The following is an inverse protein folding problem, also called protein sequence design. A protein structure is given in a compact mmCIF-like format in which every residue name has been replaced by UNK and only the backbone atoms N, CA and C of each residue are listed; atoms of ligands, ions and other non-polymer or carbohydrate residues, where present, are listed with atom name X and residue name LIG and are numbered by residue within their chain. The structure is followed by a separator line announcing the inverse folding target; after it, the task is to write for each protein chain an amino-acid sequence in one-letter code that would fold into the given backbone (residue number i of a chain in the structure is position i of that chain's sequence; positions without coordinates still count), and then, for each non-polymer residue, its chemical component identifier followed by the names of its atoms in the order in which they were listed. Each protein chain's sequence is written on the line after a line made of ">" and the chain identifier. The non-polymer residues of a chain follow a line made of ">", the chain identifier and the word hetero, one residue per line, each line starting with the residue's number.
data_IF_663663526550
#
_entry.id   IF_663663526550
#
_cell.length_a   1.000
_cell.length_b   1.000
_cell.length_c   1.000
_cell.angle_alpha   90.00
_cell.angle_beta   90.00
_cell.angle_gamma   90.00
#
_symmetry.space_group_name_H-M   'P 1'
#
loop_
_entity.id
_entity.type
_entity.pdbx_description
1 polymer ?
#
# COMPACT_ATOMS: atom_id res chain seq x y z
N UNK A 1 9.27 12.12 -12.49
CA UNK A 1 7.55 11.89 -11.78
C UNK A 1 7.28 11.62 -10.21
N UNK A 2 7.95 12.57 -9.25
CA UNK A 2 8.67 11.54 -8.04
C UNK A 2 7.24 11.28 -7.28
N UNK A 3 6.75 9.99 -7.72
CA UNK A 3 5.63 9.46 -6.55
C UNK A 3 5.92 9.22 -4.58
N UNK A 4 5.65 10.43 -4.06
CA UNK A 4 5.92 10.11 -2.69
C UNK A 4 5.56 9.14 -2.42
N UNK A 5 5.74 8.19 -1.78
CA UNK A 5 5.23 7.15 -1.28
C UNK A 5 5.55 8.17 0.00
N UNK A 6 4.42 8.38 0.74
CA UNK A 6 4.41 9.03 2.65
C UNK A 6 5.66 10.31 2.69
N UNK A 7 5.66 10.14 3.72
CA UNK A 7 6.64 11.28 4.08
C UNK A 7 7.99 10.73 4.68
N UNK A 8 7.55 9.46 4.62
CA UNK A 8 8.62 8.72 4.90
C UNK A 8 9.82 8.21 3.88
N UNK A 9 11.01 8.11 3.92
CA UNK A 9 12.16 7.51 3.25
C UNK A 9 11.56 6.08 3.05
N UNK A 10 11.08 5.76 4.60
CA UNK A 10 11.35 4.26 4.61
C UNK A 10 10.13 2.95 3.62
N UNK A 11 10.31 2.26 2.99
CA UNK A 11 9.34 1.72 2.21
C UNK A 11 9.58 0.08 3.05
N UNK A 12 8.56 -0.36 4.05
CA UNK A 12 8.69 -1.42 4.93
C UNK A 12 7.31 -2.70 3.85
N UNK A 13 8.06 -3.75 4.05
CA UNK A 13 7.24 -4.64 3.23
C UNK A 13 6.15 -5.27 4.23
N UNK A 14 5.04 -5.64 3.85
CA UNK A 14 4.45 -6.19 4.82
C UNK A 14 3.89 -7.44 4.20
N UNK A 15 4.29 -8.03 3.03
CA UNK A 15 4.20 -9.54 2.69
C UNK A 15 3.51 -9.50 1.70
N UNK A 16 2.84 -10.73 1.11
CA UNK A 16 2.56 -11.22 0.12
C UNK A 16 1.07 -11.03 0.22
N UNK A 17 -0.32 -11.04 -0.92
CA UNK A 17 -1.12 -11.03 -1.14
C UNK A 17 -1.67 -12.46 -1.40
N UNK A 18 -2.54 -12.63 -1.53
CA UNK A 18 -3.42 -13.90 -2.65
C UNK A 18 -3.31 -13.62 -3.96
N UNK A 19 -3.05 -14.51 -5.00
CA UNK A 19 -3.15 -14.75 -6.03
C UNK A 19 -4.38 -13.70 -7.01
N UNK A 20 -4.07 -12.11 -7.07
CA UNK A 20 -4.92 -11.37 -7.99
C UNK A 20 -4.44 -11.19 -9.43
N UNK A 21 -5.29 -10.63 -9.91
CA UNK A 21 -4.98 -10.00 -11.07
C UNK A 21 -4.78 -8.63 -11.21
N UNK A 22 -3.55 -8.58 -11.79
CA UNK A 22 -2.75 -7.62 -12.26
C UNK A 22 -3.73 -6.72 -13.27
N UNK A 23 -3.93 -5.07 -13.09
CA UNK A 23 -5.21 -4.47 -14.12
C UNK A 23 -4.05 -3.96 -15.07
N UNK A 24 -2.95 -3.77 -14.96
CA UNK A 24 -2.05 -3.49 -16.14
C UNK A 24 -1.72 -4.66 -16.92
N UNK A 25 -1.32 -5.73 -16.45
CA UNK A 25 -0.79 -6.75 -17.17
C UNK A 25 -1.38 -8.16 -17.47
N UNK A 26 -2.90 -8.07 -16.58
CA UNK A 26 -3.80 -8.85 -16.23
C UNK A 26 -3.61 -10.73 -16.01
N UNK A 27 -2.63 -10.29 -15.58
CA UNK A 27 -1.76 -11.69 -15.46
C UNK A 27 -1.90 -11.99 -13.59
N UNK A 28 -2.36 -13.06 -13.32
CA UNK A 28 -2.61 -13.66 -11.79
C UNK A 28 -1.14 -13.68 -11.31
N UNK A 29 -0.94 -12.64 -10.21
CA UNK A 29 0.61 -12.57 -9.58
C UNK A 29 0.06 -12.14 -7.85
N UNK A 30 1.04 -12.67 -7.54
CA UNK A 30 1.37 -12.33 -5.87
C UNK A 30 1.76 -11.05 -5.36
N UNK A 31 0.74 -10.27 -5.16
CA UNK A 31 1.32 -8.71 -5.03
C UNK A 31 2.16 -8.61 -3.73
N UNK A 32 3.63 -7.86 -3.39
CA UNK A 32 4.25 -7.52 -2.67
C UNK A 32 3.08 -6.38 -1.91
N UNK A 33 2.92 -6.20 -0.55
CA UNK A 33 1.78 -5.48 0.10
C UNK A 33 3.32 -4.21 0.84
N UNK A 34 3.26 -3.17 0.41
CA UNK A 34 4.36 -1.88 1.19
C UNK A 34 3.31 -0.95 1.85
N UNK A 35 4.05 -0.69 3.05
CA UNK A 35 3.60 0.92 3.24
C UNK A 35 4.58 1.68 3.81
N UNK A 36 4.40 3.21 4.13
CA UNK A 36 5.54 4.42 4.38
C UNK A 36 5.33 4.76 5.53
N UNK A 37 4.72 3.93 6.60
CA UNK A 37 4.74 4.26 7.85
C UNK A 37 5.12 3.28 9.05
N UNK A 38 5.51 3.26 9.84
CA UNK A 38 6.04 2.24 11.35
C UNK A 38 5.13 3.13 12.47
N UNK A 39 4.18 2.94 12.58
CA UNK A 39 3.17 3.76 13.63
C UNK A 39 4.04 3.10 14.95
N UNK A 40 5.24 2.04 15.38
CA UNK A 40 6.04 1.76 16.11
C UNK A 40 7.06 3.03 16.43
N UNK A 41 7.13 4.05 15.63
CA UNK A 41 7.86 5.25 16.15
C UNK A 41 7.18 6.11 16.21
N UNK A 42 6.19 6.27 15.72
CA UNK A 42 4.74 7.96 15.83
C UNK A 42 4.53 7.51 17.53
N UNK A 43 5.00 8.10 18.52
CA UNK A 43 5.02 8.10 19.94
C UNK A 43 3.52 9.70 19.88
N UNK A 44 2.39 8.51 20.31
CA UNK A 44 0.68 9.50 19.89
C UNK A 44 0.59 10.52 20.27
N UNK A 45 1.23 11.87 19.41
CA UNK A 45 1.47 13.15 19.09
C UNK A 45 -0.04 13.32 18.29
N UNK A 46 -1.10 14.16 19.21
CA UNK A 46 -2.55 14.30 19.10
C UNK A 46 -3.13 14.98 18.29
N UNK A 47 -1.70 15.34 17.33
CA UNK A 47 -1.60 16.59 16.16
C UNK A 47 -1.45 16.29 14.78
N UNK A 48 -0.37 15.23 14.68
CA UNK A 48 0.07 14.51 13.57
C UNK A 48 -0.95 13.62 12.50
N UNK A 49 -1.67 13.97 12.11
CA UNK A 49 -2.53 12.61 10.90
C UNK A 49 -1.59 12.35 10.27
N UNK A 50 -0.82 11.39 10.76
CA UNK A 50 -0.02 10.18 9.80
C UNK A 50 -1.25 9.19 9.32
N UNK A 51 -1.03 9.55 7.85
CA UNK A 51 -1.80 8.55 7.29
C UNK A 51 -1.32 7.52 6.63
N UNK A 52 -1.24 6.45 7.15
CA UNK A 52 -0.70 5.54 6.24
C UNK A 52 -1.03 4.83 5.16
N UNK A 53 0.24 5.01 4.10
CA UNK A 53 -0.09 4.68 2.70
C UNK A 53 -0.35 2.95 2.31
N UNK A 54 -0.96 2.32 1.92
CA UNK A 54 -0.59 1.18 1.51
C UNK A 54 -0.32 0.99 0.35
N UNK A 55 0.14 0.40 -0.68
CA UNK A 55 0.66 0.25 -1.99
C UNK A 55 0.87 -0.99 -2.70
N UNK A 56 0.66 -1.29 -3.47
CA UNK A 56 0.97 -2.97 -3.81
C UNK A 56 1.93 -2.86 -5.05
N UNK A 57 2.71 -3.68 -5.27
CA UNK A 57 3.63 -3.58 -6.76
C UNK A 57 3.68 -5.01 -7.20
N UNK A 58 3.20 -4.88 -8.73
CA UNK A 58 2.78 -6.43 -9.50
C UNK A 58 4.25 -6.94 -9.54
N UNK A 59 4.66 -7.90 -9.48
CA UNK A 59 6.53 -8.68 -9.79
C UNK A 59 6.16 -8.58 -10.86
N UNK A 60 5.52 -8.40 -12.43
CA UNK A 60 5.30 -8.92 -13.74
C UNK A 60 5.85 -7.57 -14.23
N UNK A 61 5.29 -6.99 -13.86
CA UNK A 61 4.99 -5.63 -14.64
C UNK A 61 5.45 -4.23 -13.98
N UNK A 62 5.82 -4.28 -12.62
CA UNK A 62 6.28 -3.10 -11.81
C UNK A 62 5.42 -1.87 -11.70
N UNK A 63 4.20 -2.78 -11.79
CA UNK A 63 2.99 -1.88 -11.42
C UNK A 63 2.78 -1.18 -10.46
N UNK A 64 2.56 -0.28 -9.82
CA UNK A 64 2.02 0.42 -8.76
C UNK A 64 0.76 0.66 -8.32
N UNK A 65 0.00 -0.10 -7.56
CA UNK A 65 -1.42 0.05 -6.81
C UNK A 65 -1.46 1.06 -5.35
N UNK A 66 -2.30 1.96 -5.69
CA UNK A 66 -2.86 2.17 -3.85
C UNK A 66 -3.28 1.08 -3.57
N UNK A 67 -4.00 1.23 -2.11
CA UNK A 67 -5.25 0.66 -1.31
C UNK A 67 -5.59 1.53 -0.68
N UNK A 68 -6.46 0.94 0.16
CA UNK A 68 -7.70 2.05 1.35
C UNK A 68 -6.88 1.92 2.76
N UNK A 69 -5.86 2.65 3.09
CA UNK A 69 -5.73 2.34 4.57
C UNK A 69 -6.12 1.56 5.63
N UNK A 70 -7.34 1.56 5.66
CA UNK A 70 -7.94 0.13 6.20
C UNK A 70 -8.07 -0.77 5.64
N UNK A 71 -8.10 -1.27 4.16
CA UNK A 71 -7.76 -3.03 4.06
C UNK A 71 -6.08 -2.95 4.78
N UNK A 72 -4.85 -2.37 4.26
CA UNK A 72 -3.83 -2.21 4.83
C UNK A 72 -3.54 -2.39 5.82
N UNK A 73 -4.58 -2.39 6.57
CA UNK A 73 -4.25 -2.57 8.37
C UNK A 73 -4.73 -3.32 8.52
N UNK A 74 -5.80 -3.82 7.92
CA UNK A 74 -6.43 -5.36 8.04
C UNK A 74 -6.10 -6.46 7.71
N UNK A 75 -4.88 -6.11 6.18
CA UNK A 75 -3.99 -7.14 5.96
C UNK A 75 -2.36 -7.26 6.64
N UNK A 76 -2.37 -6.22 7.13
CA UNK A 76 -0.93 -5.98 8.70
C UNK A 76 -1.97 -6.58 9.76
N UNK A 77 -2.84 -6.69 10.05
CA UNK A 77 -3.37 -7.92 11.27
C UNK A 77 -3.55 -8.95 11.27
N UNK A 78 -3.18 -9.74 10.02
CA UNK A 78 -2.80 -11.08 9.31
C UNK A 78 -4.29 -11.52 8.55
N UNK A 79 -5.65 -10.58 7.98
CA UNK A 79 -6.00 -10.50 7.29
C UNK A 79 -5.77 -10.81 5.69
N UNK A 80 -5.42 -11.93 5.14
CA UNK A 80 -4.54 -11.86 3.65
C UNK A 80 -5.83 -11.77 2.34
N UNK A 81 -6.95 -11.52 2.78
CA UNK A 81 -7.77 -11.32 2.02
C UNK A 81 -8.35 -10.05 2.28
N UNK A 82 -8.09 -9.06 3.03
CA UNK A 82 -8.69 -7.77 2.94
C UNK A 82 -8.54 -7.37 1.75
N UNK A 83 -7.19 -7.53 0.80
CA UNK A 83 -7.22 -6.71 -0.59
C UNK A 83 -7.46 -7.66 -1.34
N UNK A 84 -8.49 -7.17 -2.20
CA UNK A 84 -8.86 -8.53 -3.37
C UNK A 84 -8.58 -7.40 -5.32
N UNK A 85 -8.85 -7.88 -6.36
CA UNK A 85 -8.98 -7.35 -7.23
C UNK A 85 -9.68 -5.85 -7.29
N UNK A 86 -10.46 -6.04 -6.67
CA UNK A 86 -11.97 -4.31 -6.69
C UNK A 86 -10.90 -3.17 -5.99
N UNK A 87 -10.00 -3.90 -4.76
CA UNK A 87 -9.32 -2.48 -4.02
C UNK A 87 -8.40 -1.78 -5.02
N UNK A 88 -7.50 -2.60 -6.02
CA UNK A 88 -6.46 -1.88 -6.63
C UNK A 88 -6.74 -0.89 -7.47
N UNK A 89 -6.42 0.83 -6.45
CA UNK A 89 -6.75 1.49 -7.18
C UNK A 89 -5.27 2.52 -7.77
N UNK A 90 -5.51 3.51 -8.49
CA UNK A 90 -4.75 4.37 -9.07
C UNK A 90 -3.97 4.93 -8.16
N UNK A 91 -2.45 5.02 -7.84
CA UNK A 91 -1.67 6.08 -6.59
C UNK A 91 -2.91 7.02 -6.89
N UNK A 92 -3.01 7.91 -6.12
CA UNK A 92 -3.57 8.71 -5.97
C UNK A 92 -1.84 9.65 -5.81
N UNK A 93 -2.74 10.72 -6.78
CA UNK A 93 -0.94 11.94 -6.53
C UNK A 93 -1.43 12.74 -5.43
N UNK A 94 -0.62 12.90 -4.01
CA UNK A 94 -0.56 13.83 -3.34
C UNK A 94 -0.48 15.42 -3.59
N UNK A 95 -1.36 15.88 -3.89
CA UNK A 95 -1.93 17.52 -4.12
C UNK A 95 -1.06 18.53 -2.44
N UNK A 96 -0.21 18.48 -2.72
CA UNK A 96 0.42 19.43 -1.69
C UNK A 96 -0.78 20.07 -1.36
N UNK A 97 -0.71 20.89 -0.33
CA UNK A 97 -1.44 21.79 0.27
C UNK A 97 -1.02 23.25 0.53
#
# INVERSE_FOLDING_TARGET
>A
MDYRIGKSLRIIERGQTVKLECPKCKKKVLFSVFTNNDTKLTASLPFITNEDVYFLVCPECAGVFGVDSVKGKNFKNGEKLAIGNFDLNELKEFKAK
#
